data_IF_261017450931
#
_entry.id   IF_261017450931
#
_cell.length_a   1.000
_cell.length_b   1.000
_cell.length_c   1.000
_cell.angle_alpha   90.00
_cell.angle_beta   90.00
_cell.angle_gamma   90.00
#
_symmetry.space_group_name_H-M   'P 1'
#
loop_
_entity.id
_entity.type
_entity.pdbx_description
1 polymer ?
#
# COMPACT_ATOMS: atom_id res chain seq x y z
N UNK A 1 -26.99 61.79 26.44
CA UNK A 1 -25.88 60.98 25.50
C UNK A 1 -25.62 59.95 26.41
N UNK A 2 -26.29 58.45 26.13
CA UNK A 2 -25.58 57.52 26.95
C UNK A 2 -25.37 56.53 25.88
N UNK A 3 -23.97 56.51 26.37
CA UNK A 3 -23.33 55.13 25.66
C UNK A 3 -23.47 53.96 26.42
N UNK A 4 -24.59 52.85 25.86
CA UNK A 4 -24.90 51.37 26.46
C UNK A 4 -23.89 50.80 25.95
N UNK A 5 -22.72 50.42 26.32
CA UNK A 5 -20.76 49.53 26.11
C UNK A 5 -22.09 48.12 26.14
N UNK A 6 -22.09 47.31 25.02
CA UNK A 6 -23.14 46.27 25.21
C UNK A 6 -22.22 45.17 25.72
N UNK A 7 -21.99 44.72 26.82
CA UNK A 7 -21.30 44.03 27.82
C UNK A 7 -21.45 42.63 26.88
N UNK A 8 -22.57 41.85 26.24
CA UNK A 8 -22.18 40.66 25.46
C UNK A 8 -21.59 40.45 24.45
N UNK A 9 -20.87 41.82 23.94
CA UNK A 9 -20.39 41.47 22.39
C UNK A 9 -18.77 40.60 23.65
N UNK A 10 -18.47 41.28 24.29
CA UNK A 10 -16.96 40.94 24.53
C UNK A 10 -16.38 39.51 25.26
N UNK A 11 -18.24 38.96 25.82
CA UNK A 11 -17.84 37.69 26.45
C UNK A 11 -17.95 36.15 25.28
N UNK A 12 -18.37 36.96 24.26
CA UNK A 12 -18.58 36.08 23.04
C UNK A 12 -17.72 35.64 22.08
N UNK A 13 -16.31 36.37 22.14
CA UNK A 13 -14.97 36.76 21.38
C UNK A 13 -13.88 35.31 22.00
N UNK A 14 -14.58 35.63 23.19
CA UNK A 14 -13.35 34.43 24.26
C UNK A 14 -13.81 33.58 24.60
N UNK A 15 -15.56 32.88 24.28
CA UNK A 15 -15.07 31.57 24.16
C UNK A 15 -14.93 30.95 23.18
N UNK A 16 -15.07 31.48 22.14
CA UNK A 16 -14.89 30.77 20.42
C UNK A 16 -13.44 30.68 19.91
N UNK A 17 -12.52 31.47 20.77
CA UNK A 17 -10.85 31.18 21.11
C UNK A 17 -10.60 29.99 21.55
N UNK A 18 -10.98 29.72 22.99
CA UNK A 18 -10.89 29.00 23.90
C UNK A 18 -11.65 27.38 23.26
N UNK A 19 -13.19 27.66 22.68
CA UNK A 19 -13.73 26.36 22.12
C UNK A 19 -12.84 25.95 20.94
N UNK A 20 -12.29 26.47 20.20
CA UNK A 20 -11.36 26.32 18.77
C UNK A 20 -10.17 25.79 19.54
N UNK A 21 -9.31 26.29 20.75
CA UNK A 21 -7.94 25.73 20.90
C UNK A 21 -8.59 24.42 21.85
N UNK A 22 -9.11 24.34 22.15
CA UNK A 22 -9.66 22.91 23.12
C UNK A 22 -9.74 21.65 21.94
N UNK A 23 -10.45 22.22 21.11
CA UNK A 23 -10.87 21.16 19.79
C UNK A 23 -9.75 21.15 19.24
N UNK A 24 -8.77 21.60 18.72
CA UNK A 24 -7.32 21.48 18.26
C UNK A 24 -6.50 20.69 18.37
N UNK A 25 -6.51 21.10 20.11
CA UNK A 25 -5.49 20.18 21.19
C UNK A 25 -6.61 18.61 21.32
N UNK A 26 -7.59 18.51 21.39
CA UNK A 26 -8.24 17.22 21.27
C UNK A 26 -7.95 16.56 19.92
N UNK A 27 -7.99 17.03 19.06
CA UNK A 27 -7.46 16.34 17.33
C UNK A 27 -6.08 16.14 17.42
N UNK A 28 -5.44 16.61 18.12
CA UNK A 28 -3.47 16.37 18.48
C UNK A 28 -3.55 14.99 18.92
N UNK A 29 -4.14 15.01 19.89
CA UNK A 29 -4.19 14.03 21.20
C UNK A 29 -4.93 12.64 20.28
N UNK A 30 -5.66 12.93 19.77
CA UNK A 30 -6.15 12.02 18.92
C UNK A 30 -5.71 11.24 17.76
N UNK A 31 -4.88 12.13 17.21
CA UNK A 31 -4.02 11.74 16.04
C UNK A 31 -2.50 11.08 16.53
N UNK A 32 -2.07 11.79 17.65
CA UNK A 32 -1.30 10.75 18.17
C UNK A 32 -1.44 9.65 18.78
N UNK A 33 -2.49 9.35 19.27
CA UNK A 33 -2.80 8.17 20.11
C UNK A 33 -3.06 7.11 19.02
N UNK A 34 -3.54 7.47 17.88
CA UNK A 34 -4.23 6.64 16.75
C UNK A 34 -2.40 5.82 16.02
N UNK A 35 -1.14 7.39 15.78
CA UNK A 35 -0.16 6.91 15.41
C UNK A 35 0.72 5.86 16.27
N UNK A 36 0.56 6.17 17.40
CA UNK A 36 0.66 5.31 18.60
C UNK A 36 0.69 3.93 18.43
N UNK A 37 -0.75 3.95 18.70
CA UNK A 37 -1.34 2.33 18.18
C UNK A 37 -0.75 1.65 16.71
N UNK A 38 -0.80 2.59 15.45
CA UNK A 38 -0.11 1.61 14.35
C UNK A 38 1.12 1.45 14.98
N UNK A 39 1.85 2.29 15.35
CA UNK A 39 3.50 1.83 15.70
C UNK A 39 3.49 0.75 16.53
N UNK A 40 2.74 0.52 17.31
CA UNK A 40 2.29 -0.80 18.37
C UNK A 40 1.66 -1.57 17.69
N UNK A 41 0.78 -1.85 16.65
CA UNK A 41 0.66 -2.79 15.87
C UNK A 41 1.26 -3.59 15.34
N UNK A 42 2.04 -2.73 14.22
CA UNK A 42 2.73 -3.06 13.08
C UNK A 42 4.42 -3.40 13.98
N UNK A 43 4.90 -3.03 15.42
CA UNK A 43 5.54 -4.01 16.28
C UNK A 43 5.02 -5.47 16.53
N UNK A 44 3.92 -5.50 17.06
CA UNK A 44 3.36 -6.91 17.63
C UNK A 44 2.95 -7.53 16.40
N UNK A 45 2.53 -7.47 15.07
CA UNK A 45 2.47 -8.27 14.33
C UNK A 45 3.67 -8.46 13.64
N UNK A 46 4.73 -7.90 13.39
CA UNK A 46 6.17 -8.52 13.01
C UNK A 46 6.59 -9.17 14.05
N UNK A 47 6.43 -9.80 15.32
CA UNK A 47 7.06 -10.33 15.90
C UNK A 47 6.12 -11.64 16.41
N UNK A 48 4.89 -11.20 16.25
CA UNK A 48 3.54 -12.35 16.74
C UNK A 48 2.53 -13.07 15.76
N UNK A 49 3.04 -12.69 14.38
CA UNK A 49 2.02 -12.48 13.27
C UNK A 49 0.58 -11.95 13.17
N UNK A 50 0.09 -12.00 12.66
CA UNK A 50 -1.54 -11.76 12.85
C UNK A 50 -2.64 -12.52 13.75
N UNK A 51 -2.47 -13.86 13.75
CA UNK A 51 -3.41 -15.11 14.27
C UNK A 51 -2.98 -14.47 15.70
N UNK A 52 -1.95 -14.56 16.20
CA UNK A 52 -1.34 -14.81 17.65
C UNK A 52 -1.58 -13.13 17.89
N UNK A 53 -1.58 -11.65 17.36
CA UNK A 53 -1.47 -10.96 17.85
C UNK A 53 -3.22 -10.80 18.57
N UNK A 54 -3.58 -9.89 19.69
CA UNK A 54 -4.23 -9.69 20.16
C UNK A 54 -5.09 -8.34 19.84
N UNK A 55 -5.58 -7.14 20.51
CA UNK A 55 -6.00 -5.85 20.18
C UNK A 55 -5.27 -5.61 22.09
N UNK A 56 -5.36 -6.48 23.05
CA UNK A 56 -4.61 -6.36 24.03
C UNK A 56 -2.78 -6.13 23.90
N UNK A 57 -2.71 -7.29 23.23
CA UNK A 57 -1.00 -6.77 23.06
C UNK A 57 -0.64 -5.66 22.31
N UNK A 58 -1.68 -4.97 21.57
CA UNK A 58 -1.56 -3.88 21.05
C UNK A 58 -1.93 -2.53 21.80
N UNK A 59 -2.46 -2.52 22.67
CA UNK A 59 -2.73 -1.73 23.51
C UNK A 59 -1.77 -1.80 24.42
N UNK A 60 -1.42 -2.62 24.97
CA UNK A 60 -0.44 -2.67 26.18
C UNK A 60 1.22 -2.51 25.46
N UNK A 61 1.34 -2.24 24.10
CA UNK A 61 2.14 -1.66 23.45
C UNK A 61 2.23 -0.38 23.20
N UNK A 62 1.35 0.06 22.99
CA UNK A 62 0.98 1.72 22.89
C UNK A 62 1.15 2.12 24.42
N UNK A 63 0.97 1.81 25.31
CA UNK A 63 0.19 2.25 26.50
C UNK A 63 -0.96 2.86 26.40
N UNK A 64 -1.95 2.26 26.23
CA UNK A 64 -3.14 2.79 26.07
C UNK A 64 -4.31 2.04 26.42
N UNK A 65 -5.72 1.95 27.01
CA UNK A 65 -6.72 1.36 27.34
C UNK A 65 -7.40 0.80 26.18
N UNK A 66 -7.88 -0.72 26.31
CA UNK A 66 -8.47 -0.96 25.38
C UNK A 66 -9.62 -0.61 24.62
N UNK A 67 -9.85 0.76 25.69
CA UNK A 67 -11.36 1.30 25.32
C UNK A 67 -11.19 2.75 24.23
N UNK A 68 -9.60 2.88 24.58
CA UNK A 68 -8.96 4.09 23.56
C UNK A 68 -8.92 3.34 22.23
N UNK A 69 -8.28 1.97 21.71
CA UNK A 69 -8.34 1.11 20.91
C UNK A 69 -9.49 0.99 19.98
N UNK A 70 -11.25 0.86 20.53
CA UNK A 70 -11.89 1.41 20.06
C UNK A 70 -12.84 2.63 19.37
N UNK A 71 -12.06 3.37 19.99
CA UNK A 71 -12.40 4.99 19.61
C UNK A 71 -11.67 5.16 18.06
N UNK A 72 -10.69 4.36 17.85
CA UNK A 72 -9.89 4.60 16.90
C UNK A 72 -10.26 3.60 15.48
N UNK A 73 -10.51 2.58 15.89
CA UNK A 73 -10.56 1.25 15.50
C UNK A 73 -11.24 0.11 16.11
N UNK A 74 -12.22 -0.31 14.98
CA UNK A 74 -13.19 -1.43 15.08
C UNK A 74 -12.62 -2.49 15.24
N UNK A 75 -11.72 -3.34 14.92
CA UNK A 75 -11.35 -4.40 15.20
C UNK A 75 -9.52 -4.48 14.83
N UNK A 76 -9.13 -5.72 14.63
CA UNK A 76 -7.34 -6.63 14.42
C UNK A 76 -7.28 -6.04 12.71
N UNK A 77 -8.43 -6.33 12.06
CA UNK A 77 -8.38 -6.29 10.72
C UNK A 77 -8.39 -4.43 10.02
N UNK A 78 -9.15 -3.69 10.97
CA UNK A 78 -9.05 -2.39 10.42
C UNK A 78 -7.59 -1.42 10.60
N UNK A 79 -6.75 -2.14 11.44
CA UNK A 79 -5.25 -1.08 12.28
C UNK A 79 -4.87 -2.49 11.25
N UNK A 80 -4.41 -3.53 11.02
CA UNK A 80 -3.76 -3.99 9.61
C UNK A 80 -3.97 -3.40 8.79
N UNK A 81 -5.31 -3.34 8.21
CA UNK A 81 -5.61 -2.88 6.54
C UNK A 81 -5.45 -1.56 6.20
N UNK A 82 -5.09 -0.56 7.69
CA UNK A 82 -4.45 0.78 7.72
C UNK A 82 -3.33 0.59 7.67
N UNK A 83 -2.32 -0.06 7.71
CA UNK A 83 -0.92 -0.01 8.40
C UNK A 83 -0.68 -0.54 6.46
N UNK A 84 -1.31 -1.28 5.93
CA UNK A 84 -1.13 -1.53 4.30
C UNK A 84 -1.53 -0.81 3.53
N UNK A 85 -2.29 0.15 3.57
CA UNK A 85 -3.22 1.40 3.11
C UNK A 85 -1.70 2.39 3.17
N UNK A 86 -1.33 2.43 4.60
CA UNK A 86 0.15 3.57 4.57
C UNK A 86 1.29 3.37 3.97
N UNK A 87 1.66 2.25 3.89
CA UNK A 87 2.50 1.11 3.16
C UNK A 87 2.33 1.35 1.45
N UNK A 88 1.35 1.06 1.40
CA UNK A 88 1.04 1.13 -0.02
C UNK A 88 0.96 2.73 -0.91
N UNK A 89 0.27 3.68 -0.06
CA UNK A 89 0.74 5.06 0.00
C UNK A 89 2.02 5.62 -0.52
N UNK A 90 3.08 5.21 0.73
CA UNK A 90 4.61 5.48 0.35
C UNK A 90 5.05 4.88 -0.68
N UNK A 91 4.84 3.53 -1.16
CA UNK A 91 5.09 3.14 -2.37
C UNK A 91 4.47 4.12 -3.36
N UNK A 92 3.00 4.17 -3.66
CA UNK A 92 3.03 4.91 -4.85
C UNK A 92 3.58 6.30 -4.61
N UNK A 93 3.87 6.82 -3.63
CA UNK A 93 4.49 8.22 -3.57
C UNK A 93 5.92 8.20 -3.80
N UNK A 94 6.51 7.55 -3.65
CA UNK A 94 7.95 6.98 -4.03
C UNK A 94 8.33 6.62 -5.91
N UNK A 95 7.10 5.91 -5.94
CA UNK A 95 7.09 5.43 -7.59
C UNK A 95 7.10 6.65 -8.27
N UNK A 96 5.92 7.31 -8.23
CA UNK A 96 5.21 8.90 -8.86
C UNK A 96 6.78 10.01 -8.40
N UNK A 97 7.76 9.63 -7.70
CA UNK A 97 9.45 10.57 -7.51
C UNK A 97 9.80 10.49 -8.91
N UNK A 98 10.26 8.92 -8.26
CA UNK A 98 11.29 7.73 -8.99
C UNK A 98 10.90 8.13 -10.66
N UNK A 99 9.52 7.79 -11.10
CA UNK A 99 9.17 7.91 -12.06
C UNK A 99 9.55 9.80 -12.85
N UNK A 100 9.04 10.18 -12.83
CA UNK A 100 9.28 11.96 -12.58
C UNK A 100 10.34 12.70 -12.79
N UNK A 101 11.53 12.27 -12.18
CA UNK A 101 12.93 12.10 -12.49
C UNK A 101 13.91 11.10 -12.85
N UNK A 102 13.15 9.57 -13.38
CA UNK A 102 14.16 8.82 -14.62
C UNK A 102 13.51 9.47 -15.94
N UNK A 103 14.64 9.02 -17.05
CA UNK A 103 14.52 8.91 -18.13
C UNK A 103 14.15 7.33 -18.44
N UNK A 104 13.95 6.51 -17.56
CA UNK A 104 14.17 5.21 -17.85
C UNK A 104 12.31 4.94 -17.61
N UNK A 105 12.32 3.75 -18.69
CA UNK A 105 10.67 3.17 -18.99
C UNK A 105 9.83 3.10 -17.76
N UNK A 106 8.66 3.56 -17.81
CA UNK A 106 7.70 3.64 -16.26
C UNK A 106 7.56 2.01 -15.24
N UNK A 107 7.68 0.91 -15.88
CA UNK A 107 7.46 -0.85 -15.73
C UNK A 107 8.95 -0.84 -14.97
N UNK A 108 10.08 -0.91 -15.61
CA UNK A 108 11.27 -1.15 -14.83
C UNK A 108 11.61 -0.48 -13.39
N UNK A 109 10.98 0.71 -12.90
CA UNK A 109 10.96 1.65 -11.82
C UNK A 109 9.71 1.21 -10.74
N UNK A 110 8.71 0.87 -11.28
CA UNK A 110 7.58 0.28 -10.48
C UNK A 110 7.90 -0.70 -9.91
N UNK A 111 8.53 -2.07 -10.90
CA UNK A 111 8.71 -2.88 -10.33
C UNK A 111 10.06 -3.45 -9.01
N UNK A 112 11.07 -2.95 -9.54
CA UNK A 112 11.90 -2.76 -8.52
C UNK A 112 11.48 -1.68 -7.32
N UNK A 113 10.84 -0.84 -7.13
CA UNK A 113 10.09 -0.05 -5.77
C UNK A 113 9.41 -0.69 -5.50
N UNK A 114 8.34 -2.23 -6.07
CA UNK A 114 7.53 -3.04 -5.34
C UNK A 114 8.13 -3.98 -4.45
N UNK A 115 9.24 -4.59 -5.19
CA UNK A 115 10.35 -5.65 -4.54
C UNK A 115 10.89 -5.19 -3.51
N UNK A 116 11.40 -4.12 -3.16
CA UNK A 116 12.20 -2.92 -2.41
C UNK A 116 11.23 -3.03 -1.18
N UNK A 117 10.00 -1.95 -1.74
CA UNK A 117 8.88 -1.70 -0.61
C UNK A 117 8.60 -3.47 0.40
N UNK A 118 8.32 -4.18 -0.66
CA UNK A 118 8.16 -6.20 0.01
C UNK A 118 9.28 -6.39 0.96
N UNK A 119 10.13 -5.86 0.36
CA UNK A 119 11.73 -6.68 1.42
C UNK A 119 11.31 -5.54 2.65
N UNK A 120 11.35 -4.05 2.84
CA UNK A 120 11.53 -3.60 3.79
C UNK A 120 10.20 -3.67 4.76
N UNK A 121 9.21 -4.08 4.50
CA UNK A 121 7.85 -4.71 5.03
C UNK A 121 7.73 -5.91 5.12
N UNK A 122 8.19 -6.84 4.79
CA UNK A 122 8.31 -8.04 4.53
C UNK A 122 7.08 -8.60 5.39
N UNK A 123 6.99 -8.23 6.83
CA UNK A 123 6.56 -8.88 7.56
C UNK A 123 4.95 -8.47 7.05
N UNK A 124 5.17 -7.26 7.01
CA UNK A 124 3.51 -6.92 6.65
C UNK A 124 3.13 -7.25 5.32
N UNK A 125 3.65 -7.59 4.06
CA UNK A 125 3.45 -8.27 2.87
C UNK A 125 3.00 -9.63 3.31
N UNK A 126 4.02 -10.09 4.10
CA UNK A 126 3.70 -11.75 3.72
C UNK A 126 2.47 -11.98 4.61
N UNK A 127 1.92 -11.57 5.74
CA UNK A 127 0.60 -11.07 6.39
C UNK A 127 -0.53 -11.45 5.08
N UNK A 128 -0.25 -10.20 4.48
CA UNK A 128 -1.53 -9.54 3.42
C UNK A 128 -1.45 -10.80 2.64
N UNK A 129 -0.11 -11.52 1.88
CA UNK A 129 -0.69 -12.30 0.79
C UNK A 129 -0.01 -13.95 0.40
N UNK A 130 0.55 -14.51 1.84
CA UNK A 130 0.75 -15.67 1.74
C UNK A 130 -0.74 -16.38 2.28
N UNK A 131 -0.74 -17.80 2.06
CA UNK A 131 -1.46 -18.77 2.00
C UNK A 131 -2.53 -18.98 3.12
N UNK A 132 -2.42 -17.90 4.60
CA UNK A 132 -3.19 -17.72 5.34
C UNK A 132 -3.56 -16.49 5.63
N UNK A 133 -3.25 -15.55 4.32
CA UNK A 133 -4.30 -14.29 4.68
C UNK A 133 -5.81 -14.19 4.57
N UNK A 134 -6.47 -13.26 4.91
CA UNK A 134 -7.87 -13.56 4.38
C UNK A 134 -7.85 -13.24 2.96
N UNK A 135 -8.75 -13.19 2.17
CA UNK A 135 -8.66 -13.32 0.68
C UNK A 135 -8.84 -11.80 0.37
N UNK A 136 -9.67 -11.47 1.32
CA UNK A 136 -10.21 -9.88 1.47
C UNK A 136 -8.79 -8.96 1.42
N UNK A 137 -7.61 -9.13 2.31
CA UNK A 137 -6.21 -8.89 1.83
C UNK A 137 -5.33 -8.51 1.12
N UNK A 138 -5.32 -10.06 0.21
CA UNK A 138 -4.70 -10.43 -0.57
C UNK A 138 -5.05 -9.22 -2.10
N UNK A 139 -6.63 -9.51 -1.91
CA UNK A 139 -7.54 -8.64 -3.24
C UNK A 139 -6.79 -7.02 -2.94
N UNK A 140 -6.97 -6.63 -1.67
CA UNK A 140 -6.49 -5.09 -1.69
C UNK A 140 -5.39 -5.35 -2.49
N UNK A 141 -4.28 -5.63 -1.67
CA UNK A 141 -2.98 -5.41 -2.24
C UNK A 141 -2.54 -5.57 -3.46
N UNK A 142 -3.55 -6.49 -4.37
CA UNK A 142 -3.47 -6.94 -5.28
C UNK A 142 -3.74 -5.85 -6.15
N UNK A 143 -5.54 -4.99 -5.91
CA UNK A 143 -6.10 -4.60 -6.99
C UNK A 143 -5.25 -3.03 -6.72
N UNK A 144 -4.75 -2.30 -5.68
CA UNK A 144 -4.01 -1.04 -5.24
C UNK A 144 -2.46 -1.14 -6.56
N UNK A 145 -2.07 -2.61 -6.63
CA UNK A 145 -0.70 -2.61 -7.34
C UNK A 145 -1.32 -2.54 -8.95
N UNK A 146 -2.31 -3.20 -9.51
CA UNK A 146 -3.15 -3.35 -10.66
C UNK A 146 -3.38 -2.31 -10.95
N UNK A 147 -4.44 -1.46 -9.78
CA UNK A 147 -4.72 -0.01 -10.54
C UNK A 147 -3.40 0.81 -10.97
N UNK A 148 -2.74 1.36 -9.94
CA UNK A 148 -1.12 1.99 -10.19
C UNK A 148 -0.66 0.94 -11.47
N UNK A 149 -0.30 0.07 -12.12
CA UNK A 149 -0.07 -0.57 -12.96
C UNK A 149 -1.21 -0.12 -14.49
N UNK A 150 -2.05 -0.07 -14.33
CA UNK A 150 -3.49 0.30 -15.28
C UNK A 150 -2.68 2.09 -15.63
N UNK A 151 -2.77 2.68 -14.90
CA UNK A 151 -2.10 4.00 -14.40
C UNK A 151 -1.49 4.06 -15.25
N UNK A 152 -0.24 3.46 -14.95
CA UNK A 152 1.11 3.37 -15.82
C UNK A 152 1.26 3.34 -17.21
N UNK A 153 0.60 2.10 -17.46
CA UNK A 153 0.31 1.69 -19.04
C UNK A 153 -0.78 2.41 -20.05
N UNK A 154 -1.87 3.03 -19.07
CA UNK A 154 -2.30 4.34 -19.86
C UNK A 154 -1.64 5.52 -20.53
N UNK A 155 -0.72 5.63 -19.60
CA UNK A 155 0.50 6.86 -20.08
C UNK A 155 1.29 6.33 -21.16
N UNK A 156 1.55 4.99 -21.62
CA UNK A 156 1.80 4.48 -22.50
C UNK A 156 1.69 4.77 -23.52
N UNK A 157 0.34 4.12 -23.24
CA UNK A 157 -0.94 4.02 -24.76
C UNK A 157 -0.75 4.73 -25.64
N UNK A 158 -0.72 6.33 -25.06
CA UNK A 158 -0.62 7.71 -25.71
C UNK A 158 0.87 7.63 -26.93
N UNK A 159 1.65 6.44 -26.87
CA UNK A 159 2.34 6.30 -27.57
C UNK A 159 2.60 5.29 -29.07
N UNK A 160 1.28 4.39 -28.59
CA UNK A 160 0.98 3.04 -29.35
C UNK A 160 1.66 2.14 -29.08
N UNK A 161 2.23 1.99 -28.24
CA UNK A 161 3.14 0.61 -27.99
C UNK A 161 2.48 -0.04 -27.44
N UNK A 162 1.12 0.19 -27.01
CA UNK A 162 -0.10 -1.38 -26.06
C UNK A 162 -1.00 -1.43 -27.42
N UNK A 163 -0.62 -0.64 -28.42
CA UNK A 163 -1.72 -1.03 -29.11
C UNK A 163 -2.66 -2.69 -29.46
N UNK A 164 -3.77 -2.51 -29.42
CA UNK A 164 -4.41 -4.68 -29.57
C UNK A 164 -4.08 -5.12 -28.06
N UNK A 165 -3.39 -4.94 -26.91
CA UNK A 165 -3.51 -5.40 -26.04
C UNK A 165 -4.64 -4.90 -24.80
N UNK A 166 -5.40 -5.59 -23.95
CA UNK A 166 -6.02 -5.51 -22.93
C UNK A 166 -5.55 -4.37 -21.53
N UNK A 167 -5.53 -3.69 -21.37
CA UNK A 167 -4.16 -2.79 -20.50
C UNK A 167 -4.71 -3.40 -18.92
N UNK A 168 -6.31 -3.66 -18.79
CA UNK A 168 -6.66 -3.90 -17.03
C UNK A 168 -6.09 -5.46 -17.07
N UNK A 169 -6.39 -6.72 -18.04
CA UNK A 169 -6.15 -7.79 -18.02
C UNK A 169 -4.51 -7.04 -17.98
N UNK A 170 -3.84 -7.19 -18.71
CA UNK A 170 -2.02 -6.63 -18.68
C UNK A 170 -1.90 -6.32 -17.44
N UNK A 171 -2.14 -5.17 -16.86
CA UNK A 171 -1.84 -4.35 -15.51
C UNK A 171 -2.22 -5.90 -14.54
N UNK A 172 -3.52 -6.60 -14.58
CA UNK A 172 -3.69 -7.75 -13.74
C UNK A 172 -2.87 -8.96 -13.79
N UNK A 173 -2.60 -9.38 -14.58
CA UNK A 173 -1.62 -10.45 -14.91
C UNK A 173 -0.18 -10.42 -14.50
N UNK A 174 0.39 -8.61 -15.05
CA UNK A 174 1.65 -8.44 -14.47
C UNK A 174 1.69 -8.24 -12.74
N UNK A 175 0.51 -7.38 -12.17
CA UNK A 175 0.21 -7.49 -10.77
C UNK A 175 0.42 -8.79 -10.05
N UNK A 176 -0.29 -9.98 -10.61
CA UNK A 176 0.10 -11.62 -10.35
C UNK A 176 1.36 -11.82 -10.61
N UNK A 177 2.04 -12.06 -11.82
CA UNK A 177 3.53 -12.25 -11.52
C UNK A 177 4.03 -11.76 -10.52
N UNK A 178 3.89 -10.42 -10.63
CA UNK A 178 4.68 -9.66 -8.86
C UNK A 178 4.26 -10.65 -7.89
N UNK A 179 2.89 -10.81 -7.79
CA UNK A 179 2.54 -10.84 -6.31
C UNK A 179 2.73 -12.64 -5.73
N UNK A 180 2.78 -13.35 -6.71
CA UNK A 180 3.49 -15.20 -7.00
C UNK A 180 5.08 -14.92 -6.83
N UNK A 181 5.67 -13.94 -7.52
CA UNK A 181 7.09 -14.00 -7.18
C UNK A 181 7.22 -13.07 -5.77
N UNK A 182 6.28 -12.96 -4.59
CA UNK A 182 6.96 -12.04 -3.75
C UNK A 182 6.60 -12.85 -2.68
N UNK A 183 5.28 -13.53 -2.94
CA UNK A 183 5.16 -14.68 -2.29
C UNK A 183 5.79 -15.91 -1.80
N UNK A 184 6.86 -16.40 -3.31
CA UNK A 184 7.48 -17.61 -3.34
C UNK A 184 8.83 -17.32 -2.80
N UNK A 185 9.53 -15.83 -3.45
CA UNK A 185 10.47 -15.13 -2.69
C UNK A 185 10.62 -15.06 -1.05
N UNK A 186 9.35 -14.86 -0.56
CA UNK A 186 9.22 -14.57 1.00
C UNK A 186 9.94 -15.76 1.63
N UNK A 187 9.66 -16.89 0.95
CA UNK A 187 10.25 -17.98 1.76
C UNK A 187 11.91 -18.54 1.22
N UNK A 188 12.37 -17.55 0.65
CA UNK A 188 13.61 -17.69 0.16
C UNK A 188 14.73 -16.80 1.09
N UNK A 189 15.85 -16.53 1.05
CA UNK A 189 16.66 -15.59 1.87
C UNK A 189 17.41 -15.28 0.99
N UNK A 190 17.29 -15.88 -0.74
CA UNK A 190 17.90 -15.20 -1.90
C UNK A 190 17.54 -15.23 -3.05
N UNK A 191 17.46 -14.58 -4.31
CA UNK A 191 18.50 -13.17 -4.76
C UNK A 191 17.77 -12.07 -3.48
N UNK A 192 18.55 -11.03 -3.63
CA UNK A 192 18.00 -9.95 -2.91
C UNK A 192 16.74 -9.08 -4.01
N UNK A 193 16.37 -8.34 -3.13
CA UNK A 193 14.96 -7.25 -3.91
C UNK A 193 15.58 -7.05 -5.26
N UNK A 194 16.19 -6.44 -5.53
CA UNK A 194 16.70 -5.53 -6.91
C UNK A 194 16.99 -6.46 -7.45
N UNK A 195 17.75 -7.98 -7.39
CA UNK A 195 18.10 -9.05 -8.71
C UNK A 195 16.51 -9.92 -8.67
N UNK A 196 15.90 -9.83 -7.45
CA UNK A 196 14.69 -10.65 -8.03
C UNK A 196 13.49 -9.42 -8.70
N UNK A 197 13.20 -8.50 -8.57
CA UNK A 197 12.98 -7.44 -9.26
C UNK A 197 13.09 -7.44 -11.05
N UNK A 198 14.89 -7.91 -11.01
CA UNK A 198 15.25 -7.88 -12.67
C UNK A 198 14.51 -9.52 -12.73
N UNK A 199 14.75 -10.42 -12.65
CA UNK A 199 14.70 -11.56 -12.69
C UNK A 199 13.02 -11.68 -13.09
N UNK A 200 12.20 -10.96 -12.64
CA UNK A 200 10.36 -10.45 -13.33
C UNK A 200 10.43 -9.89 -14.62
N UNK A 201 11.46 -8.86 -14.11
CA UNK A 201 11.08 -7.88 -15.49
C UNK A 201 12.03 -8.36 -17.01
N UNK A 202 12.93 -8.78 -16.74
CA UNK A 202 13.36 -10.06 -17.67
C UNK A 202 12.32 -11.15 -17.90
N UNK A 203 11.55 -11.84 -17.36
CA UNK A 203 10.80 -12.39 -17.56
C UNK A 203 9.11 -11.94 -18.40
N UNK A 204 9.16 -10.40 -18.02
CA UNK A 204 7.80 -9.43 -18.77
C UNK A 204 8.48 -9.09 -19.66
N UNK A 205 9.31 -9.07 -19.86
CA UNK A 205 10.34 -7.95 -21.54
C UNK A 205 10.41 -9.44 -22.67
N UNK A 206 11.08 -10.82 -22.02
CA UNK A 206 11.44 -11.83 -22.91
C UNK A 206 10.55 -12.45 -23.12
N UNK A 207 9.25 -12.88 -22.01
CA UNK A 207 7.73 -14.18 -22.03
C UNK A 207 8.99 -15.17 -21.31
N UNK A 208 8.54 -16.37 -21.82
CA UNK A 208 9.03 -17.84 -21.87
C UNK A 208 9.05 -18.06 -23.31
N UNK A 209 10.75 -18.92 -23.75
CA UNK A 209 11.41 -19.13 -24.88
C UNK A 209 10.57 -19.85 -25.63
N UNK A 210 10.25 -18.74 -26.52
CA UNK A 210 9.39 -19.67 -27.89
C UNK A 210 8.92 -21.34 -28.32
N UNK A 211 10.74 -22.06 -28.01
CA UNK A 211 10.82 -22.86 -28.36
C UNK A 211 10.10 -24.00 -27.16
N UNK A 212 9.89 -23.47 -26.12
CA UNK A 212 8.52 -24.10 -25.10
C UNK A 212 6.91 -24.39 -25.62
N UNK A 213 6.71 -23.79 -26.72
CA UNK A 213 5.50 -24.26 -27.33
C UNK A 213 5.41 -24.63 -28.25
N UNK A 214 6.58 -25.62 -29.22
CA UNK A 214 6.30 -25.81 -30.14
C UNK A 214 5.37 -25.23 -31.47
N UNK A 215 5.96 -25.27 -32.78
CA UNK A 215 5.36 -24.53 -33.43
C UNK A 215 3.95 -25.09 -34.01
N UNK A 216 3.34 -25.62 -33.63
CA UNK A 216 1.89 -26.38 -34.00
C UNK A 216 1.16 -25.94 -33.46
N UNK A 217 0.85 -25.22 -32.51
CA UNK A 217 -0.29 -24.84 -31.46
C UNK A 217 -0.06 -22.98 -31.34
N UNK A 218 0.91 -22.42 -32.27
CA UNK A 218 -0.07 -20.75 -31.91
C UNK A 218 -0.66 -20.43 -32.99
N UNK A 219 -1.87 -20.43 -33.23
CA UNK A 219 -2.71 -19.85 -34.22
C UNK A 219 -2.00 -18.73 -35.31
N UNK A 220 -1.70 -19.26 -36.93
CA UNK A 220 -1.15 -18.41 -37.48
C UNK A 220 -1.35 -17.29 -37.18
N UNK A 221 -0.12 -16.61 -37.17
CA UNK A 221 -0.04 -14.90 -37.18
C UNK A 221 -1.18 -13.79 -38.12
N UNK A 222 -2.02 -13.70 -37.49
CA UNK A 222 -3.15 -13.14 -37.66
C UNK A 222 -2.65 -11.25 -37.93
N UNK A 223 -1.35 -10.77 -38.67
CA UNK A 223 -1.19 -9.31 -38.50
C UNK A 223 -2.20 -9.15 -39.99
N UNK A 224 -3.26 -7.84 -39.70
CA UNK A 224 -3.02 -7.30 -40.42
C UNK A 224 -1.88 -6.30 -41.08
#
# INVERSE_FOLDING_TARGET
MQSKLNYNSVMNYSSKGDSNARQHRGAKRRARTRAELLAAARRVFAKKGFHDTSILDITEAADVGVGTFYLHFRDKDEIFNTLIDEVLQILEEQVISEVRSSEAATLPVIVRSIFRHAYAERDLFSIALTSGAQVSRTIRVEDTIAQGLTRAFERVTETGQLQGYDVFLLARLVTGVIAQGIIWWFEQDDPGPDEMAESVLHLLAHGLPAALFNEHLLPPDTAP
#
